data_IF_560716046313
#
_entry.id   IF_560716046313
#
_cell.length_a   1.000
_cell.length_b   1.000
_cell.length_c   1.000
_cell.angle_alpha   90.00
_cell.angle_beta   90.00
_cell.angle_gamma   90.00
#
_symmetry.space_group_name_H-M   'P 1'
#
loop_
_entity.id
_entity.type
_entity.pdbx_description
1 polymer ?
#
# COMPACT_ATOMS: atom_id res chain seq x y z
N UNK A 1 -2.27 -13.18 -22.34
CA UNK A 1 -2.16 -11.67 -22.03
C UNK A 1 -1.21 -11.40 -23.40
N UNK A 2 -1.83 -10.02 -24.05
CA UNK A 2 -1.30 -9.35 -25.18
C UNK A 2 0.11 -8.97 -24.71
N UNK A 3 1.30 -9.12 -24.17
CA UNK A 3 2.17 -8.10 -24.01
C UNK A 3 2.42 -7.26 -25.42
N UNK A 4 2.28 -5.99 -24.84
CA UNK A 4 2.57 -5.17 -25.73
C UNK A 4 3.92 -4.78 -26.18
N UNK A 5 4.13 -4.45 -27.89
CA UNK A 5 5.23 -4.55 -28.19
C UNK A 5 5.97 -3.46 -27.53
N UNK A 6 7.15 -3.87 -26.76
CA UNK A 6 8.18 -3.36 -27.02
C UNK A 6 8.63 -2.74 -28.11
N UNK A 7 8.10 -1.51 -28.51
CA UNK A 7 8.22 -1.06 -29.63
C UNK A 7 9.58 0.37 -29.33
N UNK A 8 10.45 -0.28 -29.86
CA UNK A 8 12.12 0.56 -30.30
C UNK A 8 11.77 2.11 -29.66
N UNK A 9 10.79 2.99 -29.85
CA UNK A 9 10.87 3.97 -29.81
C UNK A 9 10.47 3.91 -28.03
N UNK A 10 9.55 3.24 -27.55
CA UNK A 10 9.38 3.28 -26.18
C UNK A 10 10.77 3.17 -25.16
N UNK A 11 11.65 2.55 -25.78
CA UNK A 11 13.05 2.09 -25.09
C UNK A 11 13.69 3.07 -25.10
N UNK A 12 14.17 3.66 -26.59
CA UNK A 12 14.54 5.36 -26.72
C UNK A 12 14.06 6.62 -25.82
N UNK A 13 12.48 6.67 -25.84
CA UNK A 13 11.83 7.70 -25.02
C UNK A 13 12.01 7.18 -23.66
N UNK A 14 12.29 6.00 -23.22
CA UNK A 14 12.82 5.68 -21.68
C UNK A 14 14.04 6.01 -21.42
N UNK A 15 14.94 5.70 -22.20
CA UNK A 15 16.49 6.09 -22.35
C UNK A 15 16.74 8.09 -22.04
N UNK A 16 15.85 8.25 -23.41
CA UNK A 16 15.72 10.17 -22.98
C UNK A 16 15.23 10.74 -22.25
N UNK A 17 14.46 9.97 -21.28
CA UNK A 17 14.07 10.58 -19.90
C UNK A 17 15.00 9.90 -18.72
N UNK A 18 15.56 8.72 -18.84
CA UNK A 18 16.39 8.76 -17.87
C UNK A 18 17.71 9.79 -17.67
N UNK A 19 18.47 10.19 -19.44
CA UNK A 19 19.10 11.28 -19.55
C UNK A 19 18.61 12.62 -18.88
N UNK A 20 17.70 13.17 -19.12
CA UNK A 20 17.16 14.81 -18.94
C UNK A 20 16.81 14.80 -17.16
N UNK A 21 16.44 13.29 -16.70
CA UNK A 21 16.15 13.64 -15.04
C UNK A 21 17.58 13.25 -14.73
N UNK A 22 18.71 12.49 -15.04
CA UNK A 22 20.45 12.53 -14.61
C UNK A 22 20.76 14.25 -14.60
N UNK A 23 20.07 14.52 -16.13
CA UNK A 23 20.88 15.83 -15.81
C UNK A 23 20.40 16.87 -14.65
N UNK A 24 18.96 16.81 -14.89
CA UNK A 24 18.48 17.86 -13.73
C UNK A 24 18.98 17.58 -12.39
N UNK A 25 19.19 16.22 -11.70
CA UNK A 25 19.91 15.42 -10.67
C UNK A 25 20.84 16.35 -10.57
N UNK A 26 21.60 16.41 -11.32
CA UNK A 26 23.12 16.67 -11.54
C UNK A 26 22.94 18.49 -11.71
N UNK A 27 22.21 19.17 -12.01
CA UNK A 27 22.06 20.75 -12.08
C UNK A 27 21.28 20.90 -10.73
N UNK A 28 20.38 20.13 -10.01
CA UNK A 28 19.96 20.71 -8.71
C UNK A 28 21.15 20.29 -7.68
N UNK A 29 22.01 19.32 -8.07
CA UNK A 29 22.94 18.72 -6.76
C UNK A 29 22.20 17.89 -6.17
N UNK A 30 21.40 16.98 -6.24
CA UNK A 30 20.46 16.37 -5.50
C UNK A 30 21.72 15.04 -6.29
N UNK A 31 22.17 13.98 -5.19
CA UNK A 31 22.70 12.80 -6.07
C UNK A 31 21.43 11.41 -6.00
N UNK A 32 21.59 10.32 -7.02
CA UNK A 32 20.61 9.62 -6.65
C UNK A 32 20.62 8.69 -5.49
N UNK A 33 21.58 8.55 -5.28
CA UNK A 33 21.42 7.91 -3.70
C UNK A 33 20.45 8.73 -2.87
N UNK A 34 20.20 10.43 -2.88
CA UNK A 34 19.61 11.26 -1.97
C UNK A 34 17.83 10.66 -2.57
N UNK A 35 17.66 10.63 -3.65
CA UNK A 35 16.23 10.01 -4.44
C UNK A 35 16.24 9.26 -3.62
N UNK A 36 16.95 8.47 -3.93
CA UNK A 36 16.37 6.58 -3.24
C UNK A 36 16.21 6.68 -1.85
N UNK A 37 17.06 7.18 -0.62
CA UNK A 37 16.83 7.45 0.80
C UNK A 37 15.56 8.16 1.00
N UNK A 38 15.06 9.07 0.11
CA UNK A 38 14.02 9.85 -0.08
C UNK A 38 12.62 9.01 0.46
N UNK A 39 12.67 8.19 -0.81
CA UNK A 39 11.81 6.59 -1.00
C UNK A 39 11.76 5.85 -0.36
N UNK A 40 12.82 5.90 0.67
CA UNK A 40 12.82 4.15 1.28
C UNK A 40 12.13 5.17 2.52
N UNK A 41 12.64 6.31 2.95
CA UNK A 41 12.27 7.17 4.81
C UNK A 41 10.66 7.95 4.21
N UNK A 42 10.21 7.60 3.03
CA UNK A 42 8.58 8.46 2.98
C UNK A 42 7.55 6.73 3.01
N UNK A 43 8.19 5.44 2.51
CA UNK A 43 7.57 4.53 2.47
C UNK A 43 7.70 3.81 4.29
N UNK A 44 8.71 3.88 4.88
CA UNK A 44 9.01 3.71 6.43
C UNK A 44 8.55 4.94 7.31
N UNK A 45 7.80 5.79 6.38
CA UNK A 45 7.23 6.86 7.31
C UNK A 45 5.62 6.06 7.28
N UNK A 46 5.31 5.54 6.11
CA UNK A 46 3.78 5.42 5.70
C UNK A 46 3.78 4.26 6.72
N UNK A 47 4.68 3.35 6.72
CA UNK A 47 4.80 2.29 7.42
C UNK A 47 4.66 2.61 8.55
N UNK A 48 4.86 3.33 9.14
CA UNK A 48 4.99 3.90 10.94
C UNK A 48 3.46 3.94 11.17
N UNK A 49 3.42 5.01 10.48
CA UNK A 49 1.72 5.53 10.49
C UNK A 49 1.00 5.01 11.02
N UNK A 50 1.25 3.70 9.69
CA UNK A 50 0.27 2.74 9.96
C UNK A 50 0.43 1.84 10.91
N UNK A 51 1.47 1.50 11.72
CA UNK A 51 1.19 0.71 12.83
C UNK A 51 1.14 1.49 13.82
N UNK A 52 1.18 2.85 14.21
CA UNK A 52 0.64 3.47 15.32
C UNK A 52 -0.84 3.40 15.46
N UNK A 53 -1.79 3.59 14.09
CA UNK A 53 -3.29 3.42 13.76
C UNK A 53 -3.46 1.93 13.95
N UNK A 54 -2.88 1.18 13.33
CA UNK A 54 -2.84 -0.29 14.31
C UNK A 54 -3.57 -0.55 15.79
N UNK A 55 -1.71 -0.18 15.86
CA UNK A 55 -2.27 -0.26 17.32
C UNK A 55 -2.84 0.22 18.46
N UNK A 56 -3.43 1.32 17.91
CA UNK A 56 -3.93 2.42 18.90
C UNK A 56 -5.61 1.98 18.40
N UNK A 57 -6.05 1.71 17.05
CA UNK A 57 -6.98 0.85 16.38
C UNK A 57 -7.65 0.03 16.97
N UNK A 58 -6.31 -0.95 17.94
CA UNK A 58 -6.78 -2.36 18.06
C UNK A 58 -8.14 -2.31 19.10
N UNK A 59 -8.04 -1.43 20.30
CA UNK A 59 -8.97 -1.61 21.17
C UNK A 59 -10.20 -1.11 20.47
N UNK A 60 -9.96 -0.14 19.55
CA UNK A 60 -11.59 0.00 18.68
C UNK A 60 -11.76 -1.07 17.95
N UNK A 61 -11.13 -1.93 17.58
CA UNK A 61 -11.51 -3.16 16.52
C UNK A 61 -12.05 -3.81 17.72
N UNK A 62 -11.35 -4.17 18.85
CA UNK A 62 -11.85 -4.90 20.00
C UNK A 62 -13.09 -4.49 20.69
N UNK A 63 -13.82 -3.40 20.69
CA UNK A 63 -14.74 -2.83 21.39
C UNK A 63 -15.51 -3.13 20.25
N UNK A 64 -15.34 -2.90 18.56
CA UNK A 64 -16.27 -3.22 17.70
C UNK A 64 -16.39 -4.64 17.74
N UNK A 65 -15.24 -5.27 18.10
CA UNK A 65 -15.41 -7.02 18.32
C UNK A 65 -16.48 -7.44 19.42
N UNK A 66 -16.10 -6.56 20.51
CA UNK A 66 -17.02 -7.09 21.54
C UNK A 66 -18.67 -6.98 21.71
N UNK A 67 -19.22 -6.09 20.46
CA UNK A 67 -20.52 -5.75 20.02
C UNK A 67 -21.03 -6.45 19.07
N UNK A 68 -20.21 -6.56 17.99
CA UNK A 68 -19.90 -7.28 17.12
C UNK A 68 -20.52 -9.05 16.67
N UNK A 69 -19.25 -9.44 17.46
CA UNK A 69 -19.20 -11.05 17.79
C UNK A 69 -20.55 -11.41 18.45
N UNK A 70 -20.91 -11.04 19.44
CA UNK A 70 -22.21 -11.79 20.14
C UNK A 70 -23.58 -11.30 18.99
N UNK A 71 -23.45 -10.32 18.52
CA UNK A 71 -24.70 -10.14 17.24
C UNK A 71 -24.71 -11.18 16.41
N UNK A 72 -23.22 -11.22 15.14
CA UNK A 72 -23.17 -12.34 14.85
C UNK A 72 -23.03 -13.97 15.21
N UNK A 73 -22.85 -14.23 16.35
CA UNK A 73 -22.87 -15.58 16.94
C UNK A 73 -24.15 -15.74 16.80
N UNK A 74 -25.62 -14.85 17.61
CA UNK A 74 -26.99 -14.87 17.73
C UNK A 74 -27.60 -15.26 16.47
N UNK A 75 -27.05 -14.33 15.40
CA UNK A 75 -27.81 -14.71 14.36
C UNK A 75 -26.77 -16.13 13.57
N UNK A 76 -26.10 -16.39 14.05
CA UNK A 76 -25.23 -17.34 13.49
C UNK A 76 -26.15 -18.77 13.72
N UNK A 77 -26.02 -19.07 14.99
CA UNK A 77 -26.67 -19.74 15.92
C UNK A 77 -28.03 -20.26 15.61
N UNK A 78 -29.13 -18.62 15.43
CA UNK A 78 -30.18 -18.48 15.04
C UNK A 78 -30.37 -19.32 13.49
N UNK A 79 -29.82 -18.94 12.87
CA UNK A 79 -29.76 -19.53 10.94
C UNK A 79 -29.50 -20.89 11.21
N UNK A 80 -28.57 -21.70 12.16
CA UNK A 80 -27.71 -22.94 12.09
C UNK A 80 -29.12 -23.62 12.41
N UNK A 81 -29.85 -23.32 13.49
CA UNK A 81 -31.41 -23.61 14.17
C UNK A 81 -32.20 -23.87 13.50
N UNK A 82 -32.30 -22.92 12.93
CA UNK A 82 -33.72 -22.91 11.68
C UNK A 82 -33.12 -23.37 10.08
N UNK A 83 -32.37 -24.04 10.24
CA UNK A 83 -31.53 -24.76 9.20
C UNK A 83 -31.64 -26.06 9.63
N UNK A 84 -32.38 -26.48 10.47
CA UNK A 84 -32.81 -28.08 10.67
C UNK A 84 -34.11 -28.23 10.35
N UNK A 85 -34.44 -29.29 9.44
CA UNK A 85 -35.72 -29.78 8.89
C UNK A 85 -36.63 -29.78 9.98
#
# INVERSE_FOLDING_TARGET
>A
MNLPPITLGKIVKIILISLVVGFIMTTIGVGPDTVWRWVIDAVDAIVRLARHILTDGLEYILVGAAVVVPVYVIVYVTRLLRKRP
#
